data_IF_887546434255
#
_entry.id   IF_887546434255
#
_cell.length_a   1.000
_cell.length_b   1.000
_cell.length_c   1.000
_cell.angle_alpha   90.00
_cell.angle_beta   90.00
_cell.angle_gamma   90.00
#
_symmetry.space_group_name_H-M   'P 1'
#
loop_
_entity.id
_entity.type
_entity.pdbx_description
1 polymer ?
#
# COMPACT_ATOMS: atom_id res chain seq x y z
N UNK A 1 12.79 23.21 -7.19
CA UNK A 1 14.18 22.09 -7.43
C UNK A 1 13.94 21.31 -8.44
N UNK A 2 15.05 20.54 -9.22
CA UNK A 2 14.92 19.76 -10.05
C UNK A 2 14.13 18.48 -9.95
N UNK A 3 12.97 18.32 -11.04
CA UNK A 3 12.18 16.97 -11.06
C UNK A 3 12.60 15.82 -10.89
N UNK A 4 14.02 15.50 -10.95
CA UNK A 4 14.40 14.22 -10.81
C UNK A 4 14.61 14.38 -9.23
N UNK A 5 15.16 15.32 -8.42
CA UNK A 5 15.26 15.56 -6.96
C UNK A 5 14.22 15.68 -6.19
N UNK A 6 12.77 16.28 -7.09
CA UNK A 6 11.20 15.92 -6.06
C UNK A 6 11.26 14.39 -6.08
N UNK A 7 11.22 14.14 -7.43
CA UNK A 7 10.76 12.40 -7.44
C UNK A 7 11.35 11.73 -6.44
N UNK A 8 13.13 11.47 -6.14
CA UNK A 8 13.48 10.88 -4.99
C UNK A 8 13.10 10.84 -3.62
N UNK A 9 12.69 12.47 -3.54
CA UNK A 9 12.41 12.84 -1.91
C UNK A 9 11.05 12.59 -1.97
N UNK A 10 9.97 12.45 -2.92
CA UNK A 10 8.30 12.09 -2.67
C UNK A 10 8.97 10.42 -2.85
N UNK A 11 9.65 9.66 -3.40
CA UNK A 11 9.55 8.21 -3.69
C UNK A 11 9.76 7.64 -2.03
N UNK A 12 11.26 8.25 -1.44
CA UNK A 12 11.92 8.03 -0.21
C UNK A 12 10.95 8.23 0.90
N UNK A 13 10.39 9.47 0.70
CA UNK A 13 9.37 10.03 2.00
C UNK A 13 7.89 9.01 1.91
N UNK A 14 7.52 8.78 1.16
CA UNK A 14 6.49 7.05 0.78
C UNK A 14 7.13 6.08 1.44
N UNK A 15 8.66 5.59 1.31
CA UNK A 15 8.92 4.02 1.37
C UNK A 15 8.77 3.99 2.95
N UNK A 16 8.94 5.26 4.00
CA UNK A 16 9.50 5.40 5.08
C UNK A 16 8.59 5.26 5.99
N UNK A 17 7.37 5.49 5.63
CA UNK A 17 5.94 5.26 6.06
C UNK A 17 5.21 4.05 5.86
N UNK A 18 5.58 3.70 4.78
CA UNK A 18 4.86 2.05 4.08
C UNK A 18 6.04 1.11 4.88
N UNK A 19 6.90 1.01 5.06
CA UNK A 19 7.44 0.14 6.30
C UNK A 19 7.02 0.02 7.20
N UNK A 20 7.10 1.12 7.85
CA UNK A 20 6.25 1.07 9.54
C UNK A 20 4.90 0.58 9.26
N UNK A 21 4.36 1.17 8.72
CA UNK A 21 3.01 0.64 8.61
C UNK A 21 2.85 -0.87 8.33
N UNK A 22 3.80 -1.48 7.41
CA UNK A 22 3.67 -2.89 7.12
C UNK A 22 4.15 -3.64 7.94
N UNK A 23 5.15 -2.86 8.97
CA UNK A 23 5.73 -3.79 10.19
C UNK A 23 4.66 -3.87 11.37
N UNK A 24 4.08 -2.99 11.44
CA UNK A 24 3.60 -2.17 12.98
C UNK A 24 1.96 -2.81 12.99
N UNK A 25 1.35 -2.82 11.85
CA UNK A 25 -0.11 -2.75 11.57
C UNK A 25 -0.52 -3.99 12.48
N UNK A 26 0.01 -5.25 12.37
CA UNK A 26 0.18 -6.07 12.65
C UNK A 26 0.36 -6.38 14.78
N UNK A 27 1.23 -6.03 14.95
CA UNK A 27 1.42 -5.72 16.47
C UNK A 27 0.28 -5.11 17.27
N UNK A 28 0.42 -3.97 16.32
CA UNK A 28 -1.18 -3.09 16.68
C UNK A 28 -2.56 -3.19 16.89
N UNK A 29 -2.78 -4.13 15.98
CA UNK A 29 -3.52 -4.98 15.97
C UNK A 29 -4.16 -5.49 16.95
N UNK A 30 -3.11 -6.77 16.98
CA UNK A 30 -2.96 -7.56 18.18
C UNK A 30 -3.28 -6.79 19.34
N UNK A 31 -2.85 -5.76 19.68
CA UNK A 31 -2.29 -4.77 20.68
C UNK A 31 -4.21 -4.19 21.06
N UNK A 32 -4.83 -3.92 19.75
CA UNK A 32 -6.07 -3.21 19.98
C UNK A 32 -6.62 -4.39 20.39
N UNK A 33 -6.96 -5.71 20.22
CA UNK A 33 -7.70 -6.68 20.33
C UNK A 33 -7.97 -6.78 21.38
N UNK A 34 -7.25 -6.73 22.83
CA UNK A 34 -7.35 -7.10 23.90
C UNK A 34 -9.04 -5.58 24.34
N UNK A 35 -9.06 -4.92 23.64
CA UNK A 35 -10.28 -4.38 23.42
C UNK A 35 -11.37 -4.92 22.84
N UNK A 36 -12.87 -5.68 23.45
CA UNK A 36 -14.30 -6.61 23.20
C UNK A 36 -14.41 -5.69 22.02
N UNK A 37 -14.65 -4.35 21.96
CA UNK A 37 -15.31 -3.47 20.65
C UNK A 37 -14.32 -3.48 19.26
N UNK A 38 -12.92 -3.69 19.87
CA UNK A 38 -11.95 -3.85 18.70
C UNK A 38 -11.08 -5.19 18.19
N UNK A 39 -11.83 -6.33 19.10
CA UNK A 39 -11.34 -7.43 19.13
C UNK A 39 -12.79 -7.97 17.93
N UNK A 40 -14.10 -7.64 17.79
CA UNK A 40 -15.18 -7.92 17.26
C UNK A 40 -15.12 -7.00 15.35
N UNK A 41 -14.23 -6.14 15.92
CA UNK A 41 -13.96 -5.30 14.29
C UNK A 41 -13.17 -5.96 13.54
N UNK A 42 -12.03 -6.26 14.12
CA UNK A 42 -10.87 -7.18 13.34
C UNK A 42 -11.27 -8.43 13.01
N UNK A 43 -12.15 -9.50 14.12
CA UNK A 43 -12.74 -10.58 13.73
C UNK A 43 -13.50 -10.16 12.44
N UNK A 44 -14.67 -9.15 12.23
CA UNK A 44 -15.71 -9.25 11.21
C UNK A 44 -14.53 -8.95 9.74
N UNK A 45 -13.28 -8.15 10.31
CA UNK A 45 -12.91 -7.34 8.95
C UNK A 45 -12.16 -8.54 8.51
N UNK A 46 -11.21 -9.20 9.27
CA UNK A 46 -10.14 -10.50 8.57
C UNK A 46 -11.46 -11.47 8.25
N UNK A 47 -12.45 -11.99 8.69
CA UNK A 47 -13.48 -13.14 8.83
C UNK A 47 -13.61 -12.25 7.08
N UNK A 48 -14.03 -11.41 6.59
CA UNK A 48 -14.51 -10.70 5.14
C UNK A 48 -13.56 -10.71 4.26
N UNK A 49 -12.19 -10.63 4.51
CA UNK A 49 -11.33 -10.20 3.19
C UNK A 49 -10.52 -10.97 3.10
N UNK A 50 -10.23 -11.78 4.97
CA UNK A 50 -8.75 -12.93 4.44
C UNK A 50 -9.67 -14.37 4.16
N UNK A 51 -9.84 -14.70 2.55
CA UNK A 51 -10.07 -16.19 2.41
C UNK A 51 -8.94 -16.84 2.83
N UNK A 52 -9.29 -18.10 3.32
CA UNK A 52 -8.16 -18.80 4.31
C UNK A 52 -8.03 -19.90 3.26
N UNK A 53 -6.39 -19.80 3.22
CA UNK A 53 -5.62 -20.59 1.94
C UNK A 53 -5.57 -20.39 0.33
N UNK A 54 -4.97 -19.64 0.06
CA UNK A 54 -4.50 -20.03 -1.39
C UNK A 54 -3.00 -19.25 -1.17
N UNK A 55 -1.35 -19.54 -1.68
CA UNK A 55 -0.46 -18.81 -1.94
C UNK A 55 -1.09 -18.26 -3.25
N UNK A 56 -1.86 -18.38 -3.95
CA UNK A 56 -2.46 -17.83 -5.37
C UNK A 56 -3.26 -16.03 -4.78
N UNK A 57 -3.59 -16.45 -3.69
CA UNK A 57 -4.17 -14.95 -3.08
C UNK A 57 -3.09 -13.83 -3.07
N UNK A 58 -1.80 -14.18 -2.34
CA UNK A 58 -0.73 -13.05 -2.09
C UNK A 58 -0.40 -13.02 -3.11
N UNK A 59 -0.14 -13.69 -4.42
CA UNK A 59 0.42 -13.51 -5.76
C UNK A 59 -0.29 -12.70 -6.71
N UNK A 60 -1.87 -12.33 -6.78
CA UNK A 60 -2.81 -11.76 -7.27
C UNK A 60 -3.03 -10.54 -6.51
N UNK A 61 -3.41 -10.81 -5.00
CA UNK A 61 -2.79 -9.74 -3.95
C UNK A 61 -2.32 -8.35 -4.12
N UNK A 62 -0.89 -9.00 -4.29
CA UNK A 62 0.55 -8.07 -4.60
C UNK A 62 0.16 -7.36 -6.14
N UNK A 63 -0.73 -8.48 -7.19
CA UNK A 63 -0.41 -7.66 -8.19
C UNK A 63 -1.66 -6.27 -7.71
N UNK A 64 -2.86 -6.94 -7.56
CA UNK A 64 -3.75 -5.75 -7.37
C UNK A 64 -3.53 -4.69 -6.37
N UNK A 65 -2.53 -4.48 -5.42
CA UNK A 65 -1.82 -3.94 -4.57
C UNK A 65 -0.98 -2.34 -5.22
N UNK A 66 0.07 -3.75 -6.47
CA UNK A 66 0.90 -3.05 -7.27
C UNK A 66 0.18 -2.00 -8.44
N UNK A 67 -1.41 -2.46 -8.61
CA UNK A 67 -1.96 -1.94 -9.67
C UNK A 67 -2.88 -0.42 -9.30
N UNK A 68 -3.21 -0.83 -7.59
CA UNK A 68 -4.02 0.11 -6.79
C UNK A 68 -3.17 1.31 -6.45
N UNK A 69 -1.77 1.25 -6.09
CA UNK A 69 -0.85 2.54 -5.66
C UNK A 69 -0.43 2.83 -7.22
N UNK A 70 -0.47 2.39 -7.91
CA UNK A 70 0.34 2.62 -9.02
C UNK A 70 -0.60 4.22 -9.85
N UNK A 71 -2.04 3.85 -9.86
CA UNK A 71 -2.74 4.93 -10.57
C UNK A 71 -2.88 5.86 -9.46
N UNK A 72 -1.77 7.08 -9.58
CA UNK A 72 -2.53 8.50 -8.66
C UNK A 72 -3.82 8.81 -8.47
N UNK A 73 -4.59 8.27 -7.68
CA UNK A 73 -5.72 8.83 -7.19
C UNK A 73 -5.21 9.42 -5.77
N UNK A 74 -6.17 10.33 -5.04
CA UNK A 74 -6.27 11.22 -4.45
C UNK A 74 -5.88 10.18 -2.93
N UNK A 75 -6.63 8.85 -3.12
CA UNK A 75 -7.05 7.91 -2.10
C UNK A 75 -5.61 6.65 -2.46
N UNK A 76 -5.00 6.29 -3.44
CA UNK A 76 -4.27 5.67 -3.49
C UNK A 76 -2.96 6.02 -3.51
N UNK A 77 -2.01 5.05 -2.56
CA UNK A 77 -0.51 5.39 -1.94
C UNK A 77 -0.20 4.19 -1.31
N UNK A 78 1.49 4.54 -0.54
CA UNK A 78 2.04 3.85 -0.28
C UNK A 78 1.38 3.18 1.20
N UNK A 79 1.08 4.44 2.01
CA UNK A 79 -0.11 4.06 2.74
C UNK A 79 -1.36 3.34 3.36
N UNK A 80 -2.13 3.50 2.04
CA UNK A 80 -3.43 3.00 2.02
C UNK A 80 -3.82 1.53 1.32
N UNK A 81 -1.88 1.19 0.67
CA UNK A 81 -1.76 0.60 -0.07
C UNK A 81 -0.90 -0.81 1.04
N UNK A 82 -0.63 -0.26 2.21
CA UNK A 82 0.24 -0.97 3.38
C UNK A 82 -1.35 -1.48 3.98
N UNK A 83 -2.29 -0.47 4.29
CA UNK A 83 -3.67 -0.86 5.41
C UNK A 83 -3.91 -2.01 4.77
N UNK A 84 -3.98 -1.77 3.17
CA UNK A 84 -4.95 -2.92 2.12
C UNK A 84 -4.03 -4.24 2.49
N UNK A 85 -2.41 -4.57 2.38
CA UNK A 85 -1.91 -5.37 2.47
C UNK A 85 -1.86 -6.15 3.74
N UNK A 86 -2.12 -5.29 4.78
CA UNK A 86 -2.31 -5.53 6.01
C UNK A 86 -3.99 -6.48 6.14
N UNK A 87 -5.02 -5.95 5.83
CA UNK A 87 -6.49 -6.41 6.05
C UNK A 87 -6.00 -7.80 5.01
N UNK A 88 -5.51 -7.73 3.91
CA UNK A 88 -5.64 -9.02 2.57
C UNK A 88 -4.62 -9.84 3.47
N UNK A 89 -4.28 -9.93 4.59
CA UNK A 89 -3.14 -10.84 5.04
C UNK A 89 -1.57 -10.75 3.71
N UNK A 90 -1.33 -9.77 2.97
CA UNK A 90 -0.41 -10.14 2.18
C UNK A 90 0.96 -10.22 2.92
N UNK A 91 1.88 -10.98 2.90
CA UNK A 91 3.18 -11.44 3.32
C UNK A 91 4.16 -9.53 3.05
N UNK A 92 5.02 -9.78 4.08
CA UNK A 92 5.61 -8.15 3.82
C UNK A 92 6.74 -8.75 2.68
N UNK A 93 7.09 -9.22 1.88
CA UNK A 93 7.91 -9.80 1.44
C UNK A 93 7.45 -9.67 -0.08
N UNK A 94 6.01 -9.90 0.09
CA UNK A 94 5.40 -9.34 -1.40
C UNK A 94 4.97 -8.22 -1.46
N UNK A 95 4.23 -7.77 -0.21
CA UNK A 95 3.69 -6.26 -0.11
C UNK A 95 4.71 -5.09 -0.41
N UNK A 96 5.86 -5.26 0.06
CA UNK A 96 6.77 -4.16 0.50
C UNK A 96 7.23 -3.88 -1.50
N UNK A 97 7.64 -4.96 -2.04
CA UNK A 97 8.47 -4.47 -2.88
C UNK A 97 7.35 -4.07 -4.42
N UNK A 98 5.97 -4.56 -3.99
CA UNK A 98 5.04 -4.02 -4.88
C UNK A 98 4.81 -2.70 -4.64
N UNK A 99 4.26 -2.32 -3.45
CA UNK A 99 3.84 -0.88 -3.05
C UNK A 99 5.25 0.39 -3.34
N UNK A 100 6.42 -0.36 -3.52
CA UNK A 100 7.07 0.13 -3.83
C UNK A 100 7.44 0.32 -5.21
N UNK A 101 7.23 -0.55 -5.99
CA UNK A 101 6.88 -0.47 -7.71
C UNK A 101 5.85 0.53 -8.18
N UNK A 102 4.70 0.37 -7.22
CA UNK A 102 3.65 1.00 -7.34
C UNK A 102 4.05 2.72 -7.03
N UNK A 103 4.54 3.13 -5.91
CA UNK A 103 4.90 4.26 -5.64
C UNK A 103 6.22 5.09 -6.97
N UNK A 104 6.70 4.33 -7.63
CA UNK A 104 7.77 4.51 -8.67
C UNK A 104 6.68 4.70 -9.54
N UNK A 105 6.03 4.05 -10.09
CA UNK A 105 5.09 3.96 -11.37
C UNK A 105 3.99 5.04 -11.15
N UNK A 106 3.54 5.72 -10.52
CA UNK A 106 2.61 6.69 -10.05
C UNK A 106 3.69 7.86 -10.06
N UNK A 107 4.89 8.34 -9.37
CA UNK A 107 5.53 9.44 -9.62
C UNK A 107 6.13 9.31 -11.42
N UNK A 108 6.58 8.55 -12.00
CA UNK A 108 6.51 8.45 -13.27
C UNK A 108 5.66 8.90 -13.66
N UNK A 109 3.91 8.79 -13.85
CA UNK A 109 2.66 9.41 -14.60
C UNK A 109 2.78 11.02 -13.76
N UNK A 110 3.11 11.32 -12.49
CA UNK A 110 2.62 12.36 -11.80
C UNK A 110 3.95 13.11 -12.70
N UNK A 111 5.17 12.59 -12.97
CA UNK A 111 6.18 13.99 -13.51
C UNK A 111 5.83 14.10 -14.76
N UNK A 112 5.38 13.05 -15.49
CA UNK A 112 5.41 13.27 -16.87
C UNK A 112 4.23 14.15 -16.99
N UNK A 113 2.85 14.05 -16.18
CA UNK A 113 1.47 15.16 -16.10
C UNK A 113 2.09 16.23 -15.93
N UNK A 114 3.07 16.70 -14.59
CA UNK A 114 3.32 17.96 -14.26
C UNK A 114 4.35 18.72 -15.11
N UNK A 115 4.77 17.86 -16.76
CA UNK A 115 5.67 18.07 -17.04
C UNK A 115 4.81 19.04 -18.66
N UNK A 116 3.68 18.48 -18.72
CA UNK A 116 2.88 18.69 -19.52
C UNK A 116 2.87 18.05 -20.48
N UNK A 117 3.74 16.56 -20.62
CA UNK A 117 3.66 15.38 -21.71
C UNK A 117 2.35 14.56 -21.80
N UNK A 118 1.64 14.46 -20.81
CA UNK A 118 0.41 13.66 -20.71
C UNK A 118 -0.69 15.24 -19.71
N UNK A 119 -1.27 15.61 -20.68
CA UNK A 119 -2.84 16.21 -20.44
C UNK A 119 -4.14 15.04 -20.07
N UNK A 120 -4.23 15.22 -19.28
CA UNK A 120 -5.62 14.88 -18.26
C UNK A 120 -6.11 15.55 -19.30
N UNK A 121 -7.14 15.39 -20.25
CA UNK A 121 -8.16 16.20 -20.29
C UNK A 121 -9.59 17.01 -19.49
#
# INVERSE_FOLDING_TARGET
MPAFSAYIFAVLGNIVPAIFLLLFLKPFSEYLRQWYYFDIFFEWLFKRTRRNTEEKFEKYGALFLLFFVAIPLPLTGAWTGSAAAFIFGIRFWYAFPTIVGGVMIAGVIVTLASLGVISFI
#
